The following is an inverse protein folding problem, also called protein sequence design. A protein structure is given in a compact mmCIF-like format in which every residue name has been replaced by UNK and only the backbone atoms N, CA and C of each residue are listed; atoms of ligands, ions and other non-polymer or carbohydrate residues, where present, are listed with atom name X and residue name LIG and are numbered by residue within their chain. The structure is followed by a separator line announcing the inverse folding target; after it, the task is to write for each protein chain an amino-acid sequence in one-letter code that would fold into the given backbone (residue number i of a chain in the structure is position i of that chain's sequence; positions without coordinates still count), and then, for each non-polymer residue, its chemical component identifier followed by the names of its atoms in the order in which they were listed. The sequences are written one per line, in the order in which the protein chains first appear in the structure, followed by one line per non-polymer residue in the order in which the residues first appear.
data_IF_541206221898
#
_entry.id   IF_541206221898
#
_cell.length_a   1.000
_cell.length_b   1.000
_cell.length_c   1.000
_cell.angle_alpha   90.00
_cell.angle_beta   90.00
_cell.angle_gamma   90.00
#
_symmetry.space_group_name_H-M   'P 1'
#
loop_
_entity.id
_entity.type
_entity.pdbx_description
1 polymer ?
#
# COMPACT_ATOMS: atom_id res chain seq x y z
N UNK A 1 13.96 -5.92 -11.35
CA UNK A 1 14.47 -4.25 -11.97
C UNK A 1 14.10 -2.59 -11.65
N UNK A 2 13.09 -2.39 -12.08
CA UNK A 2 12.43 -1.37 -11.77
C UNK A 2 12.28 -1.02 -10.77
N UNK A 3 11.83 -2.28 -9.49
CA UNK A 3 11.68 -2.04 -8.49
C UNK A 3 12.57 -2.27 -7.48
N UNK A 4 13.83 -2.91 -7.91
CA UNK A 4 14.66 -3.01 -7.02
C UNK A 4 16.09 -1.56 -7.60
N UNK A 5 15.84 -0.80 -8.26
CA UNK A 5 16.57 0.47 -8.93
C UNK A 5 15.91 1.36 -8.36
N UNK A 6 14.55 1.09 -7.93
CA UNK A 6 13.95 2.85 -7.29
C UNK A 6 14.23 1.90 -5.82
N UNK A 7 13.98 1.04 -5.26
CA UNK A 7 14.74 0.50 -4.21
C UNK A 7 15.90 1.28 -3.69
N UNK A 8 17.07 1.34 -4.10
CA UNK A 8 18.30 1.59 -4.25
C UNK A 8 18.02 3.32 -4.06
N UNK A 9 17.70 3.75 -5.28
CA UNK A 9 17.69 5.57 -5.61
C UNK A 9 16.97 6.00 -3.87
N UNK A 10 15.47 5.08 -4.01
CA UNK A 10 15.18 5.32 -2.28
C UNK A 10 15.80 5.64 -1.23
N UNK A 11 16.46 4.02 -1.30
CA UNK A 11 17.84 4.13 0.05
C UNK A 11 18.61 5.40 0.27
N UNK A 12 18.87 5.89 -1.21
CA UNK A 12 20.38 6.84 -1.46
C UNK A 12 19.61 8.71 -0.76
N UNK A 13 17.73 8.60 -1.29
CA UNK A 13 17.53 10.24 -1.16
C UNK A 13 16.98 9.72 0.26
N UNK A 14 16.30 8.68 0.66
CA UNK A 14 15.33 8.80 1.76
C UNK A 14 16.56 7.87 2.85
N UNK A 15 17.62 8.83 3.09
CA UNK A 15 18.80 8.49 4.48
C UNK A 15 17.71 8.59 5.28
N UNK A 16 16.87 9.23 5.42
CA UNK A 16 15.77 10.05 6.60
C UNK A 16 14.99 9.06 7.19
N UNK A 17 14.53 7.91 6.59
CA UNK A 17 13.47 7.01 6.75
C UNK A 17 13.95 4.97 7.08
N UNK A 18 14.78 5.25 6.44
CA UNK A 18 15.14 3.70 6.32
C UNK A 18 16.11 3.39 7.58
N UNK A 19 16.50 3.70 8.42
CA UNK A 19 17.48 3.55 9.30
C UNK A 19 17.72 4.55 10.74
N UNK A 20 17.39 4.23 11.84
CA UNK A 20 17.61 4.47 13.37
C UNK A 20 19.40 4.07 13.38
N UNK A 21 19.84 4.31 12.39
CA UNK A 21 21.30 4.10 12.65
C UNK A 21 21.52 5.36 12.66
N UNK A 22 22.63 5.99 14.09
CA UNK A 22 23.75 6.39 14.52
C UNK A 22 25.13 6.24 13.28
N UNK A 23 24.89 5.60 12.61
CA UNK A 23 26.04 5.79 11.81
C UNK A 23 27.20 6.79 11.18
N UNK A 24 26.29 8.25 10.69
CA UNK A 24 26.56 9.12 10.43
C UNK A 24 27.38 9.83 11.75
N UNK A 25 27.08 9.35 13.16
CA UNK A 25 27.87 9.91 14.26
C UNK A 25 29.23 9.72 14.71
N UNK A 26 30.06 9.85 14.85
CA UNK A 26 31.39 9.57 15.09
C UNK A 26 31.35 8.72 16.08
N UNK A 27 32.20 7.43 16.22
CA UNK A 27 32.53 6.43 17.52
C UNK A 27 32.25 6.88 18.67
N UNK A 28 32.95 8.27 18.78
CA UNK A 28 33.20 8.33 20.63
C UNK A 28 31.98 9.02 21.05
N UNK A 29 30.83 9.50 20.04
CA UNK A 29 29.68 10.19 20.48
C UNK A 29 28.40 9.24 21.04
N UNK A 30 28.57 7.97 20.08
CA UNK A 30 28.13 6.48 20.19
C UNK A 30 28.49 6.02 21.87
N UNK A 31 29.11 6.42 22.48
CA UNK A 31 29.66 6.01 23.29
C UNK A 31 29.11 6.45 25.03
N UNK A 32 29.02 7.65 24.83
CA UNK A 32 27.91 8.28 25.54
C UNK A 32 26.28 7.60 25.99
N UNK A 33 25.91 7.81 27.16
CA UNK A 33 24.24 7.33 27.34
C UNK A 33 23.34 7.97 27.14
N UNK A 34 23.30 9.36 26.53
CA UNK A 34 22.20 9.79 26.04
C UNK A 34 22.21 9.63 24.82
N UNK A 35 23.03 9.31 23.72
CA UNK A 35 23.38 8.52 22.41
C UNK A 35 22.68 7.26 22.45
N UNK A 36 22.76 6.32 23.32
CA UNK A 36 22.75 5.11 23.53
C UNK A 36 21.28 5.01 23.89
N UNK A 37 20.44 5.97 24.23
CA UNK A 37 18.95 5.96 24.66
C UNK A 37 18.67 6.45 23.71
N UNK A 38 18.91 7.42 23.29
CA UNK A 38 18.45 8.24 21.90
C UNK A 38 18.01 7.45 20.85
N UNK A 39 19.33 6.35 20.39
CA UNK A 39 19.20 4.99 19.35
C UNK A 39 18.04 4.05 19.96
N UNK A 40 18.25 3.83 21.01
CA UNK A 40 17.45 2.60 21.22
C UNK A 40 15.64 3.49 20.94
N UNK A 41 15.52 4.60 21.58
CA UNK A 41 14.18 5.14 20.82
C UNK A 41 13.95 5.31 19.89
N UNK A 42 15.01 5.27 18.77
CA UNK A 42 14.68 5.76 17.54
C UNK A 42 14.72 4.38 17.17
N UNK A 43 15.01 3.20 17.66
CA UNK A 43 15.00 1.74 16.62
C UNK A 43 13.30 1.67 16.74
N UNK A 44 13.21 1.38 18.17
CA UNK A 44 11.79 1.58 18.68
C UNK A 44 10.52 2.16 17.62
N UNK A 45 10.72 3.70 17.37
CA UNK A 45 9.80 4.19 16.59
C UNK A 45 10.34 3.75 15.41
N UNK A 46 11.42 3.68 14.94
CA UNK A 46 11.02 3.26 13.23
C UNK A 46 10.13 1.86 13.32
N UNK A 47 10.36 0.91 13.87
CA UNK A 47 9.84 -0.75 14.05
C UNK A 47 8.53 -0.33 14.24
N UNK A 48 7.84 1.40 14.50
CA UNK A 48 6.17 1.35 14.17
C UNK A 48 5.72 2.08 13.30
N UNK A 49 6.86 2.77 12.81
CA UNK A 49 7.10 3.63 11.60
C UNK A 49 6.80 2.33 10.16
N UNK A 50 7.37 1.67 10.59
CA UNK A 50 7.60 0.69 9.28
C UNK A 50 6.33 -0.53 9.13
N UNK A 51 5.59 -0.51 10.05
CA UNK A 51 4.54 -1.00 10.34
C UNK A 51 3.30 -0.43 9.82
N UNK A 52 3.28 1.26 10.11
CA UNK A 52 2.40 1.85 9.67
C UNK A 52 2.77 2.09 8.22
N UNK A 53 3.84 1.99 7.60
CA UNK A 53 4.18 2.46 6.30
C UNK A 53 3.72 0.62 5.43
N UNK A 54 3.90 -0.22 6.27
CA UNK A 54 3.70 -1.48 5.14
C UNK A 54 1.86 -1.33 5.40
N UNK A 55 1.28 -0.90 6.22
CA UNK A 55 -0.11 -0.74 6.56
C UNK A 55 -0.80 0.44 4.93
N UNK A 56 0.27 1.54 5.32
CA UNK A 56 -0.48 1.97 3.97
C UNK A 56 0.09 1.69 2.51
N UNK A 57 1.07 1.17 2.53
CA UNK A 57 1.53 0.52 0.54
C UNK A 57 0.53 -0.70 0.94
N UNK A 58 -0.07 -1.51 1.86
CA UNK A 58 -1.31 -2.33 1.50
C UNK A 58 -2.15 -1.25 0.78
N UNK A 59 -2.68 -0.43 2.10
CA UNK A 59 -3.66 0.72 1.66
C UNK A 59 -3.58 1.03 0.29
N UNK A 60 -2.25 1.32 -0.34
CA UNK A 60 -2.24 1.94 -1.32
C UNK A 60 -2.24 1.37 -2.75
N UNK A 61 -1.80 -0.57 -2.54
CA UNK A 61 -1.43 -1.80 -3.49
C UNK A 61 -3.89 -2.07 -3.91
N UNK A 62 -4.25 -2.00 -2.53
CA UNK A 62 -5.65 -2.20 -2.19
C UNK A 62 -6.71 -1.06 -3.45
N UNK A 63 -6.02 -0.18 -4.20
CA UNK A 63 -6.89 0.74 -4.97
C UNK A 63 -6.41 0.30 -6.84
N UNK A 64 -5.96 -0.68 -6.75
CA UNK A 64 -6.09 -1.46 -7.95
C UNK A 64 -5.95 -2.80 -7.84
N UNK A 65 -6.99 -2.91 -8.75
CA UNK A 65 -7.64 -4.61 -8.45
C UNK A 65 -6.55 -5.67 -8.70
N UNK A 66 -5.43 -5.70 -10.01
CA UNK A 66 -4.73 -6.32 -10.33
C UNK A 66 -3.32 -6.37 -9.20
N UNK A 67 -2.65 -5.27 -8.60
CA UNK A 67 -1.83 -5.75 -7.13
C UNK A 67 -2.56 -5.83 -6.40
N UNK A 68 -3.85 -5.34 -5.59
CA UNK A 68 -4.72 -5.90 -4.72
C UNK A 68 -4.04 -7.41 -3.98
N UNK A 69 -4.32 -7.29 -2.71
CA UNK A 69 -4.10 -8.61 -1.99
C UNK A 69 -5.69 -8.64 -1.47
N UNK A 70 -5.66 -10.12 -0.48
CA UNK A 70 -7.08 -10.63 -0.20
C UNK A 70 -7.76 -9.33 0.67
N UNK A 71 -7.07 -8.57 1.31
CA UNK A 71 -7.69 -7.43 1.96
C UNK A 71 -8.33 -6.22 0.89
N UNK A 72 -7.69 -5.84 0.02
CA UNK A 72 -8.01 -4.99 -0.82
C UNK A 72 -9.32 -5.40 -1.89
N UNK A 73 -9.17 -6.91 -2.07
CA UNK A 73 -10.66 -7.59 -2.86
C UNK A 73 -11.67 -7.51 -2.12
N UNK A 74 -11.62 -8.29 -0.58
CA UNK A 74 -12.91 -7.65 0.16
C UNK A 74 -13.00 -6.26 0.34
N UNK A 75 -12.21 -5.80 0.20
CA UNK A 75 -12.76 -3.93 0.37
C UNK A 75 -13.88 -3.44 -0.58
N UNK A 76 -13.12 -3.95 -2.15
CA UNK A 76 -13.99 -3.86 -3.40
C UNK A 76 -15.47 -4.43 -3.62
N UNK A 77 -15.23 -5.98 -3.07
CA UNK A 77 -16.57 -6.93 -2.67
C UNK A 77 -17.59 -6.10 -2.10
N UNK A 78 -17.40 -5.65 -0.99
CA UNK A 78 -18.17 -4.97 -0.01
C UNK A 78 -18.60 -3.51 -0.78
N UNK A 79 -17.54 -2.69 -1.42
CA UNK A 79 -18.02 -1.55 -2.39
C UNK A 79 -19.35 -1.88 -3.26
N UNK A 80 -18.98 -3.41 -4.13
CA UNK A 80 -19.73 -3.54 -5.10
C UNK A 80 -20.72 -4.29 -4.80
N UNK A 81 -20.68 -4.97 -3.43
CA UNK A 81 -21.68 -5.83 -3.31
C UNK A 81 -21.76 -6.93 -3.38
N UNK A 82 -20.36 -7.64 -3.79
CA UNK A 82 -20.18 -9.17 -4.47
C UNK A 82 -19.80 -9.97 -3.48
N UNK A 83 -20.56 -10.84 -3.40
CA UNK A 83 -20.31 -12.13 -2.21
C UNK A 83 -19.42 -13.03 -2.79
N UNK A 84 -18.20 -13.00 -2.27
CA UNK A 84 -17.13 -14.39 -2.93
C UNK A 84 -18.21 -15.65 -2.66
N UNK A 85 -18.15 -16.86 -3.40
CA UNK A 85 -18.05 -18.20 -3.46
C UNK A 85 -16.86 -19.02 -2.86
N UNK A 86 -17.23 -19.65 -1.88
CA UNK A 86 -15.93 -20.57 -1.07
C UNK A 86 -15.27 -21.33 -2.09
N UNK A 87 -15.58 -21.46 -3.51
CA UNK A 87 -14.52 -22.25 -3.86
C UNK A 87 -13.48 -21.48 -5.13
N UNK A 88 -14.02 -19.69 -4.81
CA UNK A 88 -12.95 -18.76 -5.98
C UNK A 88 -11.85 -18.58 -5.35
N UNK A 89 -10.81 -18.64 -6.38
CA UNK A 89 -9.56 -18.25 -6.14
C UNK A 89 -9.67 -16.75 -6.17
N UNK A 90 -8.20 -16.11 -5.69
CA UNK A 90 -8.41 -14.74 -5.79
C UNK A 90 -8.20 -13.98 -7.05
N UNK A 91 -7.81 -14.81 -8.19
CA UNK A 91 -7.69 -14.51 -9.49
C UNK A 91 -9.42 -14.46 -10.15
N UNK A 92 -9.82 -15.12 -9.65
CA UNK A 92 -11.55 -15.35 -10.28
C UNK A 92 -12.16 -14.18 -9.40
N UNK A 93 -12.00 -13.49 -8.19
CA UNK A 93 -12.55 -12.63 -7.62
C UNK A 93 -12.23 -11.52 -8.19
N UNK A 94 -10.87 -11.43 -8.51
CA UNK A 94 -10.40 -9.77 -9.21
C UNK A 94 -11.01 -9.82 -10.69
N UNK A 95 -11.05 -10.99 -11.00
CA UNK A 95 -11.49 -10.61 -12.35
C UNK A 95 -13.16 -10.54 -12.23
N UNK A 96 -14.00 -11.14 -11.55
CA UNK A 96 -15.52 -10.75 -11.50
C UNK A 96 -15.81 -9.01 -10.77
N UNK A 97 -14.80 -8.63 -10.12
CA UNK A 97 -14.97 -6.99 -9.79
C UNK A 97 -14.44 -6.45 -10.86
N UNK A 98 -13.43 -6.28 -11.77
CA UNK A 98 -12.60 -5.92 -12.94
C UNK A 98 -14.18 -6.25 -14.31
N UNK A 99 -15.31 -7.48 -14.09
CA UNK A 99 -16.06 -7.45 -14.53
C UNK A 99 -17.20 -6.20 -14.49
N UNK A 100 -17.54 -6.34 -13.26
CA UNK A 100 -18.58 -5.75 -12.61
C UNK A 100 -18.72 -4.11 -12.94
N UNK A 101 -17.28 -3.40 -12.72
CA UNK A 101 -17.03 -2.37 -13.13
C UNK A 101 -17.15 -1.81 -14.65
N UNK A 102 -16.92 -2.82 -15.49
CA UNK A 102 -16.71 -2.93 -17.51
C UNK A 102 -18.27 -2.74 -17.24
N UNK A 103 -19.38 -3.48 -16.62
CA UNK A 103 -20.64 -3.42 -16.73
C UNK A 103 -21.61 -1.96 -17.10
N UNK A 104 -20.87 -0.90 -17.09
CA UNK A 104 -21.38 0.45 -17.39
C UNK A 104 -21.59 0.40 -18.82
N UNK A 105 -22.78 0.60 -19.49
CA UNK A 105 -22.78 0.86 -21.28
C UNK A 105 -22.59 2.62 -21.11
N UNK A 106 -21.35 3.07 -22.04
CA UNK A 106 -20.89 3.70 -22.07
C UNK A 106 -21.94 5.31 -22.24
N UNK A 107 -22.97 5.10 -22.98
CA UNK A 107 -24.13 5.94 -23.06
C UNK A 107 -25.67 5.33 -23.30
N UNK A 108 -26.31 5.59 -22.13
CA UNK A 108 -27.85 6.22 -22.52
C UNK A 108 -28.52 6.56 -23.59
N UNK A 109 -28.53 6.06 -24.54
CA UNK A 109 -29.33 7.28 -25.32
C UNK A 109 -30.39 7.81 -24.77
N UNK A 110 -30.00 9.46 -24.28
CA UNK A 110 -31.53 10.38 -24.12
C UNK A 110 -32.40 10.28 -25.04
N UNK A 111 -33.56 9.16 -24.68
CA UNK A 111 -34.65 9.15 -25.83
C UNK A 111 -35.18 10.53 -25.74
N UNK A 112 -34.90 11.04 -26.88
CA UNK A 112 -35.51 12.01 -27.18
C UNK A 112 -37.41 12.69 -26.99
N UNK A 113 -38.20 11.41 -26.72
CA UNK A 113 -39.31 11.15 -25.74
C UNK A 113 -39.06 11.31 -24.48
N UNK A 114 -38.30 12.03 -23.53
CA UNK A 114 -38.29 12.34 -22.06
C UNK A 114 -38.25 13.94 -22.48
N UNK A 115 -37.93 14.84 -23.31
CA UNK A 115 -38.15 15.99 -23.54
C UNK A 115 -38.83 16.87 -24.04
N UNK A 116 -40.57 15.96 -24.03
CA UNK A 116 -41.41 16.97 -24.53
C UNK A 116 -42.36 16.68 -23.88
#
# INVERSE_FOLDING_TARGET
MFKEEIGEVINTSVMFLDKGNFYYLPDFLKEFKEFRRLRKLSEDENAELLKLWNSFENMMDSNFINDSTENGVESWERILNITPKAYDTLNDRKFRILTRLNERLPFRYIDEKRLA
#
